data_IF_408712854305
#
_entry.id   IF_408712854305
#
_cell.length_a   1.000
_cell.length_b   1.000
_cell.length_c   1.000
_cell.angle_alpha   90.00
_cell.angle_beta   90.00
_cell.angle_gamma   90.00
#
_symmetry.space_group_name_H-M   'P 1'
#
loop_
_entity.id
_entity.type
_entity.pdbx_description
1 polymer ?
#
# COMPACT_ATOMS: atom_id res chain seq x y z
N UNK A 1 5.66 -2.45 14.01
CA UNK A 1 6.61 -3.70 13.32
C UNK A 1 6.40 -3.50 11.56
N UNK A 2 7.17 -3.43 11.00
CA UNK A 2 7.07 -3.04 9.42
C UNK A 2 7.59 -4.38 9.15
N UNK A 3 6.63 -5.43 8.15
CA UNK A 3 6.44 -6.56 7.60
C UNK A 3 7.51 -5.85 6.27
N UNK A 4 8.42 -6.79 6.25
CA UNK A 4 9.29 -6.97 5.06
C UNK A 4 8.33 -7.60 3.84
N UNK A 5 8.94 -7.42 2.66
CA UNK A 5 8.22 -7.82 1.17
C UNK A 5 7.88 -9.60 1.30
N UNK A 6 9.60 -9.90 1.88
CA UNK A 6 9.51 -12.01 2.25
C UNK A 6 8.85 -12.14 3.40
N UNK A 7 8.82 -11.19 4.41
CA UNK A 7 7.84 -11.68 5.50
C UNK A 7 6.37 -12.08 4.69
N UNK A 8 5.95 -11.08 3.73
CA UNK A 8 4.34 -11.00 3.05
C UNK A 8 4.51 -12.23 2.27
N UNK A 9 5.15 -12.52 1.32
CA UNK A 9 5.31 -13.78 0.92
C UNK A 9 5.28 -14.75 1.61
N UNK A 10 5.65 -14.54 2.79
CA UNK A 10 6.22 -15.97 3.65
C UNK A 10 4.66 -15.98 4.51
N UNK A 11 3.87 -15.47 4.41
CA UNK A 11 2.24 -15.66 5.13
C UNK A 11 2.04 -16.86 4.82
N UNK A 12 2.55 -18.15 5.10
CA UNK A 12 1.91 -19.34 4.98
C UNK A 12 0.05 -19.65 5.01
N UNK A 13 -0.15 -20.09 3.94
CA UNK A 13 -1.61 -20.48 3.81
C UNK A 13 -2.41 -21.15 4.68
N UNK A 14 -1.46 -21.18 6.23
CA UNK A 14 -1.89 -21.53 7.76
C UNK A 14 -2.61 -20.23 8.31
N UNK A 15 -2.16 -19.31 8.47
CA UNK A 15 -2.40 -17.76 8.49
C UNK A 15 -3.58 -17.26 8.20
N UNK A 16 -3.57 -17.43 6.57
CA UNK A 16 -4.90 -16.97 6.02
C UNK A 16 -6.44 -18.34 6.56
N UNK A 17 -6.02 -19.02 7.31
CA UNK A 17 -6.95 -20.17 7.92
C UNK A 17 -7.52 -19.52 9.11
N UNK A 18 -6.35 -18.86 10.25
CA UNK A 18 -6.46 -17.89 11.27
C UNK A 18 -7.48 -17.35 11.43
N UNK A 19 -8.90 -17.70 11.83
CA UNK A 19 -9.96 -16.16 11.98
C UNK A 19 -9.57 -15.16 12.22
N UNK A 20 -8.70 -15.40 13.61
CA UNK A 20 -8.30 -14.35 14.63
C UNK A 20 -7.14 -13.59 14.79
N UNK A 21 -6.33 -14.42 13.08
CA UNK A 21 -4.93 -13.62 13.05
C UNK A 21 -5.46 -12.39 12.54
N UNK A 22 -5.01 -11.02 13.34
CA UNK A 22 -5.01 -9.30 13.09
C UNK A 22 -3.70 -9.20 13.14
N UNK A 23 -2.79 -8.64 11.90
CA UNK A 23 -1.36 -7.98 12.01
C UNK A 23 -1.73 -6.17 11.50
N UNK A 24 -1.15 -5.74 12.60
CA UNK A 24 -1.15 -4.06 12.12
C UNK A 24 0.07 -3.71 11.49
N UNK A 25 0.46 -3.23 9.99
CA UNK A 25 1.82 -2.82 9.52
C UNK A 25 1.73 -1.51 8.71
N UNK A 26 2.89 -0.99 8.66
CA UNK A 26 3.21 0.22 7.68
C UNK A 26 3.66 -0.40 6.64
N UNK A 27 3.31 0.34 4.89
CA UNK A 27 4.07 -0.31 4.09
C UNK A 27 4.48 1.20 3.09
N UNK A 28 5.80 0.97 2.58
CA UNK A 28 5.85 1.61 2.05
C UNK A 28 6.32 1.20 0.03
N UNK A 29 5.56 1.42 -0.24
CA UNK A 29 5.69 1.42 -2.13
C UNK A 29 5.95 2.13 -3.05
N UNK A 30 6.87 1.40 -3.43
CA UNK A 30 8.04 2.38 -4.72
C UNK A 30 7.18 2.46 -5.94
N UNK A 31 6.84 3.29 -6.36
CA UNK A 31 6.21 3.28 -7.62
C UNK A 31 7.00 4.36 -9.05
N UNK A 32 8.15 4.99 -8.52
CA UNK A 32 9.04 5.58 -9.20
C UNK A 32 9.34 4.93 -10.93
N UNK A 33 9.13 3.42 -10.82
CA UNK A 33 9.22 2.65 -12.11
C UNK A 33 8.21 2.21 -12.61
N UNK A 34 7.32 3.11 -12.28
CA UNK A 34 5.70 3.30 -13.28
C UNK A 34 5.75 4.70 -14.03
N UNK A 35 5.03 4.53 -15.25
CA UNK A 35 5.10 5.52 -15.79
C UNK A 35 3.38 5.92 -15.62
N UNK A 36 2.80 7.17 -15.97
CA UNK A 36 1.34 7.38 -16.06
C UNK A 36 0.85 6.40 -17.34
N UNK A 37 1.16 5.81 -18.30
CA UNK A 37 0.54 4.48 -19.25
C UNK A 37 -0.32 3.46 -18.46
N UNK A 38 -0.12 3.45 -16.96
CA UNK A 38 -0.26 2.01 -15.98
C UNK A 38 -2.04 2.16 -16.25
N UNK A 39 -2.73 1.15 -16.18
CA UNK A 39 -4.03 1.32 -16.48
C UNK A 39 -4.65 1.88 -14.59
N UNK A 40 -5.57 2.62 -14.67
CA UNK A 40 -6.30 3.51 -13.39
C UNK A 40 -6.78 1.95 -12.57
N UNK A 41 -7.10 1.34 -13.27
CA UNK A 41 -7.82 -0.11 -13.02
C UNK A 41 -6.82 -1.27 -12.41
N UNK A 42 -5.72 -1.31 -12.61
CA UNK A 42 -4.32 -1.89 -12.66
C UNK A 42 -4.00 -1.33 -11.23
N UNK A 43 -3.43 0.09 -11.09
CA UNK A 43 -3.55 1.13 -9.35
C UNK A 43 -4.71 0.21 -8.93
N UNK A 44 -6.07 0.71 -9.31
CA UNK A 44 -7.11 0.37 -8.19
C UNK A 44 -6.61 -1.08 -7.72
N UNK A 45 -6.77 -1.99 -8.48
CA UNK A 45 -6.08 -3.48 -8.03
C UNK A 45 -5.01 -3.61 -7.00
N UNK A 46 -4.16 -2.88 -7.14
CA UNK A 46 -3.25 -2.68 -6.33
C UNK A 46 -3.45 -2.09 -5.14
N UNK A 47 -4.04 -1.37 -5.29
CA UNK A 47 -4.38 -0.82 -4.13
C UNK A 47 -5.88 -1.19 -3.27
N UNK A 48 -6.31 -2.30 -3.58
CA UNK A 48 -7.38 -3.60 -3.60
C UNK A 48 -7.30 -5.01 -3.11
N UNK A 49 -5.96 -5.14 -3.81
CA UNK A 49 -4.85 -6.17 -3.06
C UNK A 49 -4.38 -6.22 -1.51
N UNK A 50 -4.23 -5.01 -1.44
CA UNK A 50 -3.62 -4.00 -0.75
C UNK A 50 -4.98 -4.09 0.60
N UNK A 51 -6.27 -4.02 0.52
CA UNK A 51 -7.65 -4.50 0.93
C UNK A 51 -7.70 -5.80 1.41
N UNK A 52 -6.85 -6.04 3.05
CA UNK A 52 -6.38 -7.20 2.79
C UNK A 52 -7.76 -8.29 3.47
N UNK A 53 -7.47 -9.98 3.55
CA UNK A 53 -8.29 -11.08 3.10
C UNK A 53 -8.70 -10.61 4.25
N UNK A 54 -10.21 -10.63 4.44
CA UNK A 54 -10.98 -10.06 5.53
C UNK A 54 -10.86 -9.26 6.80
N UNK A 55 -9.82 -8.96 6.81
CA UNK A 55 -8.98 -8.18 8.04
C UNK A 55 -8.25 -8.68 9.29
N UNK A 56 -7.65 -9.75 8.68
CA UNK A 56 -6.67 -10.25 9.12
C UNK A 56 -5.37 -9.36 9.03
N UNK A 57 -5.05 -8.72 8.06
CA UNK A 57 -4.33 -7.38 7.90
C UNK A 57 -4.69 -6.54 7.84
N UNK A 58 -3.81 -5.70 8.42
CA UNK A 58 -4.59 -4.31 8.85
C UNK A 58 -3.45 -3.17 8.57
N UNK A 59 -3.34 -2.58 7.55
CA UNK A 59 -2.75 -1.61 7.17
C UNK A 59 -2.69 -0.22 7.76
N UNK A 60 -1.77 0.11 8.40
CA UNK A 60 -2.07 1.66 8.99
C UNK A 60 -1.41 2.78 8.75
N UNK A 61 -0.21 2.55 7.83
CA UNK A 61 0.01 3.97 7.55
C UNK A 61 0.65 3.34 5.90
N UNK A 62 0.69 3.76 5.03
CA UNK A 62 1.05 3.67 3.88
C UNK A 62 1.87 4.94 3.48
N UNK A 63 3.06 4.47 2.53
CA UNK A 63 4.12 6.06 1.96
C UNK A 63 3.67 5.52 0.43
N UNK A 64 3.46 6.39 -0.40
CA UNK A 64 3.50 5.74 -2.25
C UNK A 64 4.82 6.75 -2.77
N UNK A 65 6.00 6.28 -3.11
CA UNK A 65 7.02 7.02 -3.69
C UNK A 65 6.50 7.12 -5.34
N UNK A 66 6.24 8.31 -5.51
CA UNK A 66 5.58 8.34 -7.20
C UNK A 66 6.52 9.96 -7.69
N UNK A 67 7.31 9.71 -8.56
CA UNK A 67 7.94 10.73 -9.22
C UNK A 67 7.63 11.49 -10.27
N UNK A 68 6.82 10.66 -11.26
CA UNK A 68 6.22 11.03 -12.45
C UNK A 68 4.46 11.61 -11.47
N UNK A 69 4.55 13.16 -12.33
CA UNK A 69 3.41 14.24 -12.03
C UNK A 69 1.88 13.75 -12.55
N UNK A 70 1.74 12.83 -13.80
CA UNK A 70 0.70 12.62 -14.12
C UNK A 70 0.40 11.09 -13.36
N UNK A 71 1.49 10.24 -13.07
CA UNK A 71 0.98 9.27 -12.86
C UNK A 71 0.05 9.83 -10.92
N UNK A 72 0.86 10.68 -10.09
CA UNK A 72 0.51 11.33 -9.15
C UNK A 72 -0.52 12.02 -8.96
N UNK A 73 -1.22 12.57 -9.88
CA UNK A 73 -2.04 12.93 -10.18
C UNK A 73 -3.90 11.51 -10.46
N UNK A 74 -3.51 10.94 -10.93
CA UNK A 74 -4.22 9.58 -11.15
C UNK A 74 -4.43 8.88 -9.31
N UNK A 75 -3.47 8.60 -8.80
CA UNK A 75 -3.33 7.60 -7.97
C UNK A 75 -3.54 9.06 -6.16
N UNK A 76 -3.75 10.28 -6.91
CA UNK A 76 -4.26 10.97 -6.14
C UNK A 76 -6.31 10.85 -6.13
N UNK A 77 -6.16 10.75 -7.45
CA UNK A 77 -7.99 10.44 -7.75
C UNK A 77 -8.37 8.95 -6.96
N UNK A 78 -7.64 8.32 -7.13
CA UNK A 78 -8.31 6.99 -6.47
C UNK A 78 -8.22 6.99 -5.23
N UNK A 79 -7.17 7.38 -4.33
CA UNK A 79 -7.22 7.86 -2.98
C UNK A 79 -8.37 8.62 -2.29
N UNK A 80 -8.72 9.81 -3.45
CA UNK A 80 -9.80 10.59 -3.22
C UNK A 80 -11.34 9.74 -2.74
N UNK A 81 -11.27 8.69 -3.92
CA UNK A 81 -12.54 8.16 -4.58
C UNK A 81 -12.72 7.15 -3.02
N UNK A 82 -11.64 6.29 -2.68
CA UNK A 82 -11.82 5.47 -1.66
C UNK A 82 -11.44 5.45 -0.38
N UNK A 83 -11.81 6.48 0.75
CA UNK A 83 -11.02 6.85 1.84
C UNK A 83 -11.31 5.38 2.68
N UNK A 84 -11.77 4.53 2.38
CA UNK A 84 -11.87 3.19 2.63
C UNK A 84 -10.88 2.10 2.78
N UNK A 85 -10.21 2.48 1.79
CA UNK A 85 -8.71 1.61 1.38
C UNK A 85 -8.15 1.66 2.14
N UNK A 86 -7.71 3.43 2.98
CA UNK A 86 -6.55 3.64 3.26
C UNK A 86 -7.25 4.12 4.92
N UNK A 87 -6.23 3.69 6.09
CA UNK A 87 -6.22 4.59 7.45
C UNK A 87 -5.42 5.74 7.12
N UNK A 88 -4.09 5.89 6.44
CA UNK A 88 -3.40 6.97 6.45
C UNK A 88 -3.01 6.53 5.36
N UNK A 89 -2.58 7.31 4.40
CA UNK A 89 -1.64 7.45 2.92
C UNK A 89 -1.05 8.99 3.04
N UNK A 90 0.09 8.75 2.31
CA UNK A 90 0.59 9.81 1.97
C UNK A 90 1.68 9.85 0.80
N UNK A 91 2.37 10.70 -0.26
CA UNK A 91 3.03 10.44 -1.31
C UNK A 91 4.30 11.07 -0.99
N UNK A 92 5.50 10.84 -1.17
CA UNK A 92 6.47 11.12 -1.62
C UNK A 92 7.77 11.29 -3.03
N UNK A 93 8.24 12.05 -2.58
CA UNK A 93 9.07 11.94 -4.09
C UNK A 93 10.24 10.81 -3.69
N UNK A 94 10.41 10.46 -2.67
CA UNK A 94 11.48 9.88 -2.19
C UNK A 94 11.52 8.64 -1.19
N UNK A 95 12.78 7.84 -0.85
CA UNK A 95 12.08 6.86 -0.15
C UNK A 95 12.63 7.29 1.71
N UNK A 96 13.83 8.35 1.94
CA UNK A 96 14.24 8.58 3.11
C UNK A 96 13.13 9.76 3.50
N UNK A 97 12.22 10.50 3.25
CA UNK A 97 10.84 10.92 4.19
C UNK A 97 9.88 9.87 3.76
N UNK A 98 9.72 9.18 3.40
CA UNK A 98 8.39 8.10 3.71
C UNK A 98 8.94 7.50 4.58
N UNK A 99 9.91 6.63 5.01
CA UNK A 99 10.73 6.31 5.87
C UNK A 99 10.92 6.61 7.21
N UNK A 100 11.08 8.09 7.50
CA UNK A 100 10.99 9.31 8.11
C UNK A 100 9.40 9.61 9.11
N UNK A 101 8.73 9.11 8.28
CA UNK A 101 7.19 9.56 8.60
C UNK A 101 6.60 8.21 8.79
N UNK A 102 7.22 7.23 8.22
CA UNK A 102 6.93 5.71 9.11
C UNK A 102 7.42 5.16 10.50
N UNK A 103 7.99 5.71 10.83
CA UNK A 103 8.60 6.03 12.91
C UNK A 103 7.64 6.64 13.36
#
# INVERSE_FOLDING_TARGET
DTITPNEYSNLKVKEFQDKNFSRTFNLITDLTGFDSSINTKSLEDLFIVFKENKGKFIRNKSALIISDSDLLKTVNSIIKKDKKIFKEIKTFSNIEDAQKWMQ
#
